data_IF_724772463531
#
_entry.id   IF_724772463531
#
_cell.length_a   1.000
_cell.length_b   1.000
_cell.length_c   1.000
_cell.angle_alpha   90.00
_cell.angle_beta   90.00
_cell.angle_gamma   90.00
#
_symmetry.space_group_name_H-M   'P 1'
#
loop_
_entity.id
_entity.type
_entity.pdbx_description
1 polymer ?
#
# COMPACT_ATOMS: atom_id res chain seq x y z
N UNK A 1 -7.12 -16.08 13.24
CA UNK A 1 -6.89 -15.42 12.42
C UNK A 1 -6.82 -15.22 10.99
N UNK A 2 -6.95 -14.59 10.42
CA UNK A 2 -7.14 -14.77 9.05
C UNK A 2 -6.01 -14.07 8.51
N UNK A 3 -4.71 -14.95 7.79
CA UNK A 3 -3.71 -14.31 6.83
C UNK A 3 -3.80 -13.26 6.01
N UNK A 4 -3.78 -11.79 6.50
CA UNK A 4 -3.62 -10.76 5.72
C UNK A 4 -2.45 -11.33 4.89
N UNK A 5 -2.56 -10.41 3.28
CA UNK A 5 -1.37 -9.95 2.70
C UNK A 5 -0.22 -8.97 3.45
N UNK A 6 0.56 -9.46 4.35
CA UNK A 6 1.60 -8.60 4.72
C UNK A 6 2.29 -8.13 3.95
N UNK A 7 2.81 -6.87 3.90
CA UNK A 7 3.79 -6.08 3.29
C UNK A 7 4.79 -5.76 3.88
N UNK A 8 6.13 -5.92 3.59
CA UNK A 8 7.45 -5.97 4.59
C UNK A 8 7.94 -4.72 3.42
N UNK A 9 8.12 -3.61 4.13
CA UNK A 9 8.05 -2.34 3.50
C UNK A 9 9.00 -1.33 4.80
N UNK A 10 9.29 -0.11 4.04
CA UNK A 10 10.42 0.54 4.62
C UNK A 10 9.52 1.28 5.59
N UNK A 11 9.82 2.13 6.39
CA UNK A 11 9.62 3.66 7.35
C UNK A 11 9.34 4.77 6.61
N UNK A 12 9.85 4.43 5.12
CA UNK A 12 9.46 5.65 4.20
C UNK A 12 8.39 5.08 3.22
N UNK A 13 7.86 4.43 3.61
CA UNK A 13 7.09 3.88 2.58
C UNK A 13 5.14 4.43 2.82
N UNK A 14 4.92 4.78 1.79
CA UNK A 14 3.43 5.56 1.77
C UNK A 14 2.48 4.39 0.86
N UNK A 15 1.00 5.06 1.60
CA UNK A 15 0.16 4.39 0.29
C UNK A 15 -0.47 5.39 -0.37
N UNK A 16 -0.69 5.12 -1.71
CA UNK A 16 -1.37 6.76 -2.32
C UNK A 16 -2.61 6.22 -2.90
N UNK A 17 -3.83 7.06 -2.63
CA UNK A 17 -5.08 7.20 -3.07
C UNK A 17 -5.24 8.91 -3.24
N UNK A 18 -6.37 8.46 -4.38
CA UNK A 18 -6.98 10.51 -4.23
C UNK A 18 -7.54 10.64 -3.18
N UNK A 19 -7.03 12.15 -2.55
CA UNK A 19 -7.80 12.87 -1.47
C UNK A 19 -9.00 13.08 -1.73
N UNK A 20 -9.68 12.76 -0.94
CA UNK A 20 -11.00 12.93 -0.39
C UNK A 20 -11.60 11.82 -0.60
N UNK A 21 -10.93 10.49 -0.72
CA UNK A 21 -11.59 9.19 -1.02
C UNK A 21 -12.30 8.96 0.37
N UNK A 22 -13.48 8.30 0.46
CA UNK A 22 -14.17 8.03 1.46
C UNK A 22 -13.07 6.91 2.10
N UNK A 23 -12.74 6.60 3.62
CA UNK A 23 -12.05 6.35 4.71
C UNK A 23 -12.58 5.55 5.72
N UNK A 24 -13.43 4.58 6.23
CA UNK A 24 -14.07 4.11 7.57
C UNK A 24 -12.93 3.43 8.38
N UNK A 25 -12.26 3.89 9.40
CA UNK A 25 -11.60 3.49 10.21
C UNK A 25 -12.64 3.18 11.52
N UNK A 26 -12.22 1.94 11.36
CA UNK A 26 -12.78 0.82 12.23
C UNK A 26 -13.15 0.52 13.78
N UNK A 27 -11.87 1.02 14.28
CA UNK A 27 -11.46 0.58 15.67
C UNK A 27 -10.74 1.99 16.16
N UNK A 28 -11.01 2.24 17.79
CA UNK A 28 -12.08 1.55 18.53
C UNK A 28 -13.44 2.04 18.59
N UNK A 29 -13.75 3.16 17.32
CA UNK A 29 -15.39 3.51 17.23
C UNK A 29 -15.33 3.40 15.13
N UNK A 30 -16.24 3.29 14.96
CA UNK A 30 -15.99 3.07 13.62
C UNK A 30 -16.13 4.74 13.24
N UNK A 31 -15.34 5.27 12.54
CA UNK A 31 -15.56 6.59 12.01
C UNK A 31 -15.09 6.93 10.65
N UNK A 32 -15.98 7.52 9.78
CA UNK A 32 -16.04 7.86 8.13
C UNK A 32 -14.97 9.43 8.41
N UNK A 33 -14.09 9.17 7.47
CA UNK A 33 -12.91 10.02 7.13
C UNK A 33 -12.93 10.27 5.87
N UNK A 34 -12.05 11.47 5.23
CA UNK A 34 -11.38 11.65 4.09
C UNK A 34 -10.23 11.35 3.94
N UNK A 35 -9.84 10.26 3.18
CA UNK A 35 -7.98 10.47 2.91
C UNK A 35 -7.30 11.38 2.60
N UNK A 36 -6.51 11.52 3.21
CA UNK A 36 -5.20 10.59 4.21
C UNK A 36 -5.78 9.51 5.33
N UNK A 37 -6.43 10.71 6.15
CA UNK A 37 -6.72 10.31 7.48
C UNK A 37 -6.10 9.93 8.62
N UNK A 38 -3.83 10.28 8.28
CA UNK A 38 -3.29 9.82 8.95
C UNK A 38 -2.80 8.53 8.52
N UNK A 39 -3.24 7.73 7.75
CA UNK A 39 -2.81 6.30 6.89
C UNK A 39 -2.27 6.34 5.95
N UNK A 40 -2.00 7.54 5.34
CA UNK A 40 -0.85 7.34 4.13
C UNK A 40 0.42 7.23 4.49
N UNK A 41 0.99 7.58 5.73
CA UNK A 41 2.66 7.44 5.97
C UNK A 41 2.57 6.20 6.84
N UNK A 42 3.61 5.19 6.48
CA UNK A 42 3.74 3.83 7.17
C UNK A 42 4.64 4.04 8.09
N UNK A 43 5.67 4.75 8.34
CA UNK A 43 6.49 5.71 9.16
C UNK A 43 7.58 4.14 10.04
N UNK A 44 8.13 5.05 11.23
CA UNK A 44 8.56 4.16 11.99
C UNK A 44 7.52 4.25 12.96
N UNK A 45 7.76 2.81 14.15
CA UNK A 45 6.78 2.20 15.08
C UNK A 45 6.37 3.28 16.04
N UNK A 46 4.87 4.45 15.87
CA UNK A 46 4.53 5.29 16.57
C UNK A 46 3.98 4.53 17.78
N UNK A 47 3.66 3.28 18.38
CA UNK A 47 2.67 2.78 18.47
C UNK A 47 1.24 2.58 18.68
N UNK A 48 0.61 2.71 17.71
CA UNK A 48 -0.36 3.05 17.15
C UNK A 48 -0.63 1.31 16.25
N UNK A 49 -2.07 0.97 16.41
CA UNK A 49 -2.51 -0.44 15.13
C UNK A 49 -4.01 0.54 14.91
N UNK A 50 -4.44 0.89 13.80
CA UNK A 50 -5.20 1.19 13.07
C UNK A 50 -5.75 0.01 11.69
N UNK A 51 -7.17 -0.23 12.00
CA UNK A 51 -7.58 -0.78 11.11
C UNK A 51 -8.94 -0.05 10.04
N UNK A 52 -8.92 0.24 8.75
CA UNK A 52 -9.49 0.66 8.25
C UNK A 52 -9.93 -0.09 6.85
N UNK A 53 -11.44 0.79 6.04
CA UNK A 53 -11.79 0.64 4.82
C UNK A 53 -11.54 1.36 3.94
N UNK A 54 -10.99 1.62 3.39
CA UNK A 54 -10.81 2.75 1.70
C UNK A 54 -11.83 2.80 0.70
N UNK A 55 -13.01 3.33 0.79
CA UNK A 55 -13.88 2.80 -0.13
C UNK A 55 -13.71 3.44 -1.10
N UNK A 56 -12.80 2.58 -1.90
CA UNK A 56 -12.11 2.52 -3.52
C UNK A 56 -11.36 1.29 -3.65
N UNK A 57 -11.50 0.79 -4.83
CA UNK A 57 -10.98 -0.95 -5.33
C UNK A 57 -9.35 -0.62 -6.11
N UNK A 58 -8.55 0.50 -5.50
CA UNK A 58 -7.13 0.67 -5.89
C UNK A 58 -6.40 1.13 -4.79
N UNK A 59 -5.14 0.93 -4.88
CA UNK A 59 -4.19 1.90 -3.94
C UNK A 59 -3.06 1.57 -4.70
N UNK A 60 -2.02 2.50 -4.46
CA UNK A 60 -0.67 1.97 -4.63
C UNK A 60 0.01 2.03 -3.45
N UNK A 61 1.51 1.22 -3.34
CA UNK A 61 2.20 1.52 -2.28
C UNK A 61 3.60 1.57 -2.73
N UNK A 62 3.77 3.04 -2.17
CA UNK A 62 5.36 3.70 -2.36
C UNK A 62 6.37 3.13 -1.74
N UNK A 63 7.45 2.78 -2.19
CA UNK A 63 8.62 2.77 -1.39
C UNK A 63 9.91 2.66 -1.98
N UNK A 64 10.65 3.89 -1.66
CA UNK A 64 12.23 4.00 -2.07
C UNK A 64 11.71 5.30 -3.84
N UNK A 65 12.10 3.57 -4.76
CA UNK A 65 11.99 3.91 -6.07
C UNK A 65 11.05 3.02 -6.30
N UNK A 66 10.55 1.38 -5.37
CA UNK A 66 9.75 0.92 -5.93
C UNK A 66 8.61 1.47 -5.90
N UNK A 67 7.07 0.75 -6.57
CA UNK A 67 5.95 1.11 -6.27
C UNK A 67 4.69 -0.45 -6.53
N UNK A 68 4.04 -0.81 -5.88
CA UNK A 68 3.25 -2.00 -6.21
C UNK A 68 2.04 -1.14 -6.51
N UNK A 69 1.16 -1.45 -7.65
CA UNK A 69 -0.30 -0.90 -7.60
C UNK A 69 -1.22 -2.39 -7.51
N UNK A 70 -2.08 -2.07 -6.75
CA UNK A 70 -3.28 -3.17 -6.41
C UNK A 70 -4.51 -2.65 -6.56
N UNK A 71 -5.60 -3.25 -7.77
CA UNK A 71 -6.44 -3.19 -7.99
C UNK A 71 -7.27 -4.39 -8.17
N UNK A 72 -8.70 -4.15 -7.61
CA UNK A 72 -9.76 -4.96 -6.95
C UNK A 72 -11.23 -4.79 -8.17
N UNK A 73 -11.56 -5.64 -8.93
CA UNK A 73 -12.76 -5.48 -9.68
C UNK A 73 -13.61 -6.87 -9.43
N UNK A 74 -14.88 -5.66 -9.90
CA UNK A 74 -16.41 -7.12 -9.06
C UNK A 74 -17.44 -6.30 -9.61
N UNK A 75 -18.03 -6.92 -10.49
CA UNK A 75 -19.05 -6.62 -11.32
C UNK A 75 -20.66 -6.31 -10.24
N UNK A 76 -21.25 -5.67 -10.41
CA UNK A 76 -22.35 -5.57 -9.47
C UNK A 76 -22.22 -5.54 -8.24
N UNK A 77 -21.17 -5.46 -7.71
CA UNK A 77 -20.30 -5.40 -6.22
C UNK A 77 -19.72 -4.52 -5.78
N UNK A 78 -19.82 -4.02 -4.50
CA UNK A 78 -18.79 -2.68 -3.74
C UNK A 78 -17.66 -3.32 -4.02
N UNK A 79 -16.61 -2.81 -4.09
CA UNK A 79 -15.29 -3.09 -3.85
C UNK A 79 -14.41 -2.15 -3.30
N UNK A 80 -13.48 -1.87 -1.91
CA UNK A 80 -12.77 -1.61 -1.49
C UNK A 80 -11.12 -2.11 -1.01
N UNK A 81 -10.25 -1.29 -0.39
CA UNK A 81 -9.33 -1.83 -0.01
C UNK A 81 -9.40 -1.67 1.71
N UNK A 82 -9.20 -2.68 2.23
CA UNK A 82 -9.18 -3.29 3.79
C UNK A 82 -7.70 -2.79 4.21
N UNK A 83 -7.22 -1.72 4.94
CA UNK A 83 -5.97 -1.54 5.63
C UNK A 83 -5.97 -1.87 6.48
N UNK A 84 -4.54 -2.47 7.01
CA UNK A 84 -4.16 -2.45 8.40
C UNK A 84 -2.71 -1.61 8.66
N UNK A 85 -2.30 -1.20 9.42
CA UNK A 85 -1.37 -0.20 9.92
C UNK A 85 -1.01 -0.44 11.23
N UNK A 86 -0.16 -0.96 11.69
CA UNK A 86 0.25 -1.83 12.86
C UNK A 86 1.84 -1.17 12.85
N UNK A 87 2.26 -0.14 14.08
CA UNK A 87 3.42 0.22 14.13
C UNK A 87 3.83 0.19 15.31
N UNK A 88 3.41 -1.09 15.81
CA UNK A 88 3.84 -1.80 17.36
C UNK A 88 2.65 -0.74 18.39
N UNK A 89 1.52 -0.93 17.51
CA UNK A 89 0.44 -0.44 18.53
C UNK A 89 -0.58 -1.63 19.44
N UNK A 90 -0.58 -2.98 18.36
CA UNK A 90 -1.13 -4.29 18.74
C UNK A 90 -0.41 -5.78 18.70
N UNK A 91 -0.79 -6.60 19.37
CA UNK A 91 -1.25 -6.87 20.77
C UNK A 91 -0.65 -5.96 21.97
N UNK A 92 -1.54 -5.68 22.91
CA UNK A 92 -1.28 -5.05 24.47
C UNK A 92 0.40 -5.24 25.17
N UNK A 93 0.79 -6.69 24.94
CA UNK A 93 2.14 -7.48 25.35
C UNK A 93 3.12 -7.69 24.54
N UNK A 94 2.90 -8.33 23.38
CA UNK A 94 3.68 -8.19 22.62
C UNK A 94 3.45 -7.44 21.01
N UNK A 95 3.85 -6.04 21.36
CA UNK A 95 3.30 -4.91 19.85
C UNK A 95 4.58 -5.87 19.01
N UNK A 96 3.89 -5.91 17.64
CA UNK A 96 4.50 -6.09 16.52
C UNK A 96 4.60 -4.74 15.18
N UNK A 97 5.17 -4.49 13.85
CA UNK A 97 4.93 -4.05 12.92
C UNK A 97 4.60 -4.90 12.27
N UNK A 98 3.31 -4.54 11.55
CA UNK A 98 2.65 -5.07 10.71
C UNK A 98 1.81 -4.65 9.36
N UNK A 99 2.32 -4.69 8.20
CA UNK A 99 1.29 -3.53 7.40
C UNK A 99 0.00 -4.61 6.57
N UNK A 100 -0.99 -4.28 6.52
CA UNK A 100 -1.73 -4.55 5.18
C UNK A 100 -2.72 -4.18 4.30
N UNK A 101 -2.66 -4.63 2.89
CA UNK A 101 -3.10 -3.73 1.87
C UNK A 101 -3.75 -4.97 1.51
N UNK A 102 -5.22 -5.15 1.63
CA UNK A 102 -6.03 -6.01 1.01
C UNK A 102 -7.25 -5.60 0.17
N UNK A 103 -7.63 -6.34 -0.94
CA UNK A 103 -8.52 -6.27 -1.46
C UNK A 103 -10.02 -6.74 -1.06
N UNK A 104 -11.05 -6.03 -1.08
CA UNK A 104 -11.85 -6.06 -0.46
C UNK A 104 -13.48 -6.24 -1.41
N UNK A 105 -14.33 -7.31 -1.00
CA UNK A 105 -15.51 -6.93 -1.91
C UNK A 105 -16.39 -6.44 -0.65
N UNK A 106 -16.89 -5.27 -0.74
CA UNK A 106 -18.17 -4.58 0.19
C UNK A 106 -17.38 -3.34 1.12
N UNK A 107 -17.99 -2.71 2.10
CA UNK A 107 -17.76 -1.49 2.30
C UNK A 107 -17.39 -1.30 3.56
N UNK A 108 -17.51 -2.52 4.80
CA UNK A 108 -17.71 -2.64 5.79
C UNK A 108 -17.38 -4.47 5.96
N UNK A 109 -16.84 -4.60 7.09
CA UNK A 109 -16.28 -5.62 7.63
C UNK A 109 -17.42 -6.31 8.60
N UNK A 110 -18.46 -5.22 9.09
CA UNK A 110 -19.53 -6.01 9.64
C UNK A 110 -21.10 -6.45 9.18
N UNK A 111 -21.07 -7.25 8.56
CA UNK A 111 -22.35 -7.60 7.87
C UNK A 111 -23.78 -7.12 8.15
N UNK A 112 -23.57 -6.77 9.46
CA UNK A 112 -24.95 -6.05 10.12
C UNK A 112 -25.17 -4.64 9.43
N UNK A 113 -23.99 -4.33 9.21
CA UNK A 113 -23.89 -2.54 8.85
C UNK A 113 -25.01 -2.28 7.99
N UNK A 114 -26.36 -1.27 8.52
CA UNK A 114 -27.42 -1.01 7.29
C UNK A 114 -26.91 0.07 6.76
N UNK A 115 -25.88 0.95 7.59
CA UNK A 115 -25.32 2.19 6.38
C UNK A 115 -24.49 1.91 4.83
N UNK A 116 -23.45 0.66 4.90
CA UNK A 116 -22.77 0.16 4.14
C UNK A 116 -23.05 -0.74 3.40
N UNK A 117 -23.27 -0.47 2.14
CA UNK A 117 -23.04 -1.85 1.39
C UNK A 117 -21.81 -2.94 2.00
N UNK A 118 -22.53 -4.23 1.97
CA UNK A 118 -21.88 -5.55 1.77
C UNK A 118 -21.85 -6.35 0.74
N UNK A 119 -20.81 -7.51 0.95
CA UNK A 119 -20.90 -8.07 -0.35
C UNK A 119 -21.95 -9.04 -0.03
N UNK A 120 -22.66 -9.25 -1.86
CA UNK A 120 -24.06 -10.25 -1.53
C UNK A 120 -24.07 -11.49 -2.54
N UNK A 121 -23.91 -12.55 -2.10
CA UNK A 121 -24.00 -13.84 -3.31
C UNK A 121 -25.40 -13.36 -3.92
N UNK A 122 -25.03 -13.56 -5.54
CA UNK A 122 -26.45 -13.54 -5.96
C UNK A 122 -27.04 -14.58 -6.27
N UNK A 123 -28.27 -14.63 -6.31
CA UNK A 123 -29.29 -15.95 -6.90
C UNK A 123 -28.07 -17.09 -7.87
N UNK A 124 -27.25 -16.78 -8.70
CA UNK A 124 -26.57 -17.70 -9.45
C UNK A 124 -25.69 -18.76 -8.39
N UNK A 125 -25.37 -18.14 -6.94
CA UNK A 125 -24.35 -18.44 -5.93
C UNK A 125 -22.85 -18.23 -6.21
N UNK A 126 -22.68 -17.74 -7.11
CA UNK A 126 -20.68 -17.43 -7.42
C UNK A 126 -20.82 -15.69 -7.55
N UNK A 127 -19.76 -15.47 -7.35
CA UNK A 127 -19.31 -14.54 -7.44
C UNK A 127 -18.32 -14.17 -8.17
N UNK A 128 -18.25 -13.51 -9.14
CA UNK A 128 -16.75 -13.25 -9.63
C UNK A 128 -15.95 -12.38 -10.05
N UNK A 129 -14.81 -11.96 -9.30
CA UNK A 129 -14.48 -10.85 -9.07
C UNK A 129 -12.51 -11.04 -9.86
N UNK A 130 -11.56 -10.00 -9.87
CA UNK A 130 -10.72 -9.69 -10.04
C UNK A 130 -9.55 -8.65 -9.58
N UNK A 131 -8.34 -9.37 -9.21
CA UNK A 131 -7.39 -8.94 -8.59
C UNK A 131 -6.38 -8.92 -9.54
N UNK A 132 -5.49 -7.05 -9.85
CA UNK A 132 -4.58 -7.06 -10.85
C UNK A 132 -3.79 -6.63 -10.06
N UNK A 133 -2.49 -7.17 -9.40
CA UNK A 133 -1.27 -6.02 -9.30
C UNK A 133 0.13 -6.52 -10.26
N UNK A 134 0.59 -4.58 -9.86
CA UNK A 134 1.72 -4.61 -10.87
C UNK A 134 2.85 -3.91 -9.76
N UNK A 135 3.98 -4.33 -10.55
CA UNK A 135 5.34 -3.86 -9.61
C UNK A 135 5.80 -3.10 -10.35
N UNK A 136 6.59 -2.10 -10.09
CA UNK A 136 7.09 -0.82 -11.29
C UNK A 136 8.63 -0.61 -10.15
N UNK A 137 9.65 -1.08 -11.07
CA UNK A 137 10.99 0.05 -10.12
C UNK A 137 11.29 0.73 -11.33
N UNK A 138 11.70 1.85 -10.38
CA UNK A 138 12.25 2.92 -11.66
C UNK A 138 13.64 2.55 -11.86
N UNK A 139 14.38 2.51 -13.06
CA UNK A 139 15.59 2.16 -13.33
C UNK A 139 16.64 3.55 -12.60
N UNK A 140 17.51 2.64 -12.11
CA UNK A 140 18.44 4.18 -11.54
C UNK A 140 19.46 4.46 -12.95
N UNK A 141 18.89 5.71 -13.44
CA UNK A 141 19.94 6.33 -14.59
C UNK A 141 21.63 6.00 -13.61
N UNK A 142 22.41 5.28 -14.29
CA UNK A 142 23.61 5.05 -14.14
C UNK A 142 24.34 6.84 -13.87
N UNK A 143 24.53 6.72 -12.65
CA UNK A 143 25.67 8.16 -12.39
C UNK A 143 26.13 8.81 -13.73
N UNK A 144 26.01 9.13 -14.57
CA UNK A 144 26.88 9.84 -15.86
C UNK A 144 28.29 10.17 -14.61
N UNK A 145 29.00 9.91 -13.75
CA UNK A 145 30.37 10.33 -13.15
C UNK A 145 31.08 9.72 -12.73
N UNK A 146 32.03 9.19 -14.00
CA UNK A 146 33.00 9.15 -14.13
C UNK A 146 33.71 10.03 -15.53
N UNK A 147 33.87 10.93 -15.51
CA UNK A 147 34.63 11.44 -16.78
C UNK A 147 36.43 10.82 -17.10
N UNK A 148 36.17 9.78 -18.24
CA UNK A 148 37.60 9.57 -18.66
C UNK A 148 38.67 10.36 -18.38
N UNK A 149 39.40 10.01 -18.12
CA UNK A 149 40.57 11.10 -17.76
C UNK A 149 41.41 11.40 -19.00
N UNK A 150 41.67 12.35 -19.55
CA UNK A 150 42.27 12.00 -20.95
C UNK A 150 43.76 11.42 -21.29
N UNK A 151 44.02 10.83 -22.29
CA UNK A 151 45.16 10.14 -22.52
C UNK A 151 46.58 10.87 -22.31
N UNK A 152 47.33 11.14 -21.40
CA UNK A 152 48.57 11.80 -21.14
C UNK A 152 49.31 11.16 -22.30
N UNK A 153 49.91 12.53 -23.38
CA UNK A 153 50.38 12.17 -24.21
C UNK A 153 52.38 12.30 -23.69
N UNK A 154 52.82 10.83 -23.12
CA UNK A 154 54.03 10.70 -23.26
C UNK A 154 54.45 11.26 -24.62
N UNK A 155 55.05 12.16 -25.30
CA UNK A 155 56.03 12.78 -26.05
C UNK A 155 57.42 11.75 -25.62
N UNK A 156 58.07 11.66 -26.45
CA UNK A 156 58.99 11.03 -26.48
C UNK A 156 61.06 11.80 -26.18
N UNK A 157 61.52 11.03 -25.67
CA UNK A 157 62.75 11.40 -26.06
C UNK A 157 63.96 10.17 -25.70
N UNK A 158 64.22 9.16 -26.21
CA UNK A 158 65.57 8.40 -26.26
C UNK A 158 66.37 9.72 -26.99
N UNK A 159 67.64 9.30 -26.16
CA UNK A 159 69.06 10.22 -26.78
C UNK A 159 70.24 9.40 -26.29
N UNK A 160 70.83 8.69 -26.93
CA UNK A 160 71.91 8.21 -27.38
C UNK A 160 72.25 6.93 -28.00
#
# INVERSE_FOLDING_TARGET
>A
MGRAALLDVSDAARLDAPRGTPVLITDPVPALREWPAGLDSLGPDDGTATGAVLERGQIGVDDGDQRLDLRVECAGQPVSIALWRNLKGWPDGDPYRSIGVEPMIGRTFDRRDATRPVAVVPASGSVRWRLTITAHARSRRPSAGRRACPPCRRTSSCLL
#
